data_IF_684844623474
#
_entry.id   IF_684844623474
#
_cell.length_a   1.000
_cell.length_b   1.000
_cell.length_c   1.000
_cell.angle_alpha   90.00
_cell.angle_beta   90.00
_cell.angle_gamma   90.00
#
_symmetry.space_group_name_H-M   'P 1'
#
loop_
_entity.id
_entity.type
_entity.pdbx_description
1 polymer ?
#
# COMPACT_ATOMS: atom_id res chain seq x y z
N UNK A 1 37.41 -10.07 -7.99
CA UNK A 1 36.51 -9.96 -6.79
C UNK A 1 36.42 -8.64 -6.03
N UNK A 2 36.52 -7.17 -6.26
CA UNK A 2 37.42 -6.34 -5.78
C UNK A 2 36.27 -4.91 -6.05
N UNK A 3 35.53 -5.15 -6.82
CA UNK A 3 34.56 -4.05 -6.84
C UNK A 3 32.74 -4.04 -6.19
N UNK A 4 32.15 -4.97 -6.31
CA UNK A 4 31.02 -5.35 -5.89
C UNK A 4 31.11 -5.22 -4.49
N UNK A 5 32.08 -5.81 -3.66
CA UNK A 5 32.49 -5.59 -2.00
C UNK A 5 32.60 -4.14 -1.12
N UNK A 6 33.14 -3.26 -2.41
CA UNK A 6 32.75 -1.77 -1.92
C UNK A 6 31.70 -1.15 -1.85
N UNK A 7 30.76 -1.48 -3.23
CA UNK A 7 29.49 -0.54 -3.22
C UNK A 7 28.87 -1.27 -1.79
N UNK A 8 28.95 -2.63 -1.92
CA UNK A 8 28.28 -3.03 -0.74
C UNK A 8 28.25 -2.59 0.39
N UNK A 9 29.41 -2.50 0.82
CA UNK A 9 30.03 -1.96 1.94
C UNK A 9 29.43 -0.12 2.32
N UNK A 10 29.86 0.70 1.26
CA UNK A 10 29.01 2.33 0.84
C UNK A 10 27.86 2.25 1.89
N UNK A 11 27.25 1.11 0.61
CA UNK A 11 25.37 1.37 0.64
C UNK A 11 25.19 0.96 1.76
N UNK A 12 25.71 -0.15 2.79
CA UNK A 12 25.40 -0.66 4.41
C UNK A 12 26.17 0.58 5.12
N UNK A 13 26.67 1.18 4.71
CA UNK A 13 27.25 2.55 5.51
C UNK A 13 26.84 3.64 5.53
N UNK A 14 26.12 3.68 4.52
CA UNK A 14 25.14 5.08 4.15
C UNK A 14 23.48 4.80 4.68
N UNK A 15 23.00 3.46 4.47
CA UNK A 15 22.07 2.71 5.58
C UNK A 15 22.09 2.92 7.09
N UNK A 16 23.34 2.71 7.32
CA UNK A 16 24.02 2.58 8.87
C UNK A 16 23.43 4.10 9.99
N UNK A 17 24.08 5.69 8.74
CA UNK A 17 23.87 6.61 8.48
C UNK A 17 22.25 6.86 9.15
N UNK A 18 21.72 6.30 7.89
CA UNK A 18 20.06 6.94 8.31
C UNK A 18 19.31 6.16 9.36
N UNK A 19 19.51 5.48 10.32
CA UNK A 19 19.08 4.67 11.37
C UNK A 19 19.33 4.89 12.39
N UNK A 20 21.06 5.72 12.41
CA UNK A 20 21.25 5.94 13.89
C UNK A 20 20.73 7.50 14.58
N UNK A 21 20.29 7.36 15.57
CA UNK A 21 19.56 8.30 16.46
C UNK A 21 20.61 10.12 16.30
N UNK A 22 20.04 11.03 16.61
CA UNK A 22 20.35 12.61 16.35
C UNK A 22 21.64 12.73 17.42
N UNK A 23 21.48 11.77 18.39
CA UNK A 23 22.84 12.05 19.47
C UNK A 23 24.33 11.04 18.81
N UNK A 24 23.78 10.23 17.93
CA UNK A 24 25.03 8.99 18.14
C UNK A 24 25.71 9.82 16.58
N UNK A 25 25.22 10.89 15.93
CA UNK A 25 26.09 11.42 14.48
C UNK A 25 27.02 12.47 15.30
N UNK A 26 26.66 13.23 16.44
CA UNK A 26 27.27 13.84 16.68
C UNK A 26 28.97 13.60 17.30
N UNK A 27 28.92 11.91 17.66
CA UNK A 27 30.16 11.12 17.68
C UNK A 27 31.07 11.39 16.49
N UNK A 28 30.82 11.28 14.70
CA UNK A 28 31.25 11.27 13.85
C UNK A 28 32.32 12.57 13.32
N UNK A 29 33.19 12.17 13.00
CA UNK A 29 33.91 13.33 12.84
C UNK A 29 33.45 14.12 11.18
N UNK A 30 33.57 15.68 11.19
CA UNK A 30 32.90 15.88 10.19
C UNK A 30 33.70 16.09 8.68
N UNK A 31 35.03 15.20 8.73
CA UNK A 31 35.87 14.38 7.53
C UNK A 31 34.68 13.13 6.96
N UNK A 32 34.34 12.58 8.07
CA UNK A 32 33.51 10.60 7.63
C UNK A 32 32.09 11.38 6.57
N UNK A 33 31.79 12.27 7.29
CA UNK A 33 30.47 12.49 6.34
C UNK A 33 30.59 13.48 5.10
N UNK A 34 31.85 14.36 5.41
CA UNK A 34 32.26 14.83 3.81
C UNK A 34 32.86 13.46 2.50
N UNK A 35 33.46 12.80 3.26
CA UNK A 35 33.51 11.84 2.48
C UNK A 35 32.24 10.76 1.70
N UNK A 36 31.47 10.07 2.73
CA UNK A 36 30.61 9.45 2.89
C UNK A 36 29.61 10.69 1.39
N UNK A 37 29.40 11.90 1.41
CA UNK A 37 28.90 12.30 0.72
C UNK A 37 29.78 12.36 -1.01
N UNK A 38 31.07 12.49 -0.58
CA UNK A 38 31.79 12.56 -1.96
C UNK A 38 31.82 11.16 -2.92
N UNK A 39 32.04 10.22 -1.81
CA UNK A 39 31.22 8.87 -2.19
C UNK A 39 30.56 8.25 -3.23
N UNK A 40 29.29 8.91 -2.33
CA UNK A 40 27.64 9.12 -3.27
C UNK A 40 27.42 10.19 -4.55
N UNK A 41 28.15 11.31 -4.50
CA UNK A 41 28.48 11.93 -5.60
C UNK A 41 28.64 11.72 -6.85
N UNK A 42 30.19 10.30 -6.25
CA UNK A 42 30.88 9.81 -7.84
C UNK A 42 29.83 8.84 -8.30
N UNK A 43 29.13 7.47 -7.35
CA UNK A 43 28.03 6.42 -7.62
C UNK A 43 27.45 7.41 -8.28
N UNK A 44 26.47 8.64 -8.06
CA UNK A 44 25.57 9.18 -8.97
C UNK A 44 25.98 9.41 -10.58
N UNK A 45 27.48 9.90 -10.30
CA UNK A 45 28.00 10.54 -12.04
C UNK A 45 28.65 9.11 -12.48
N UNK A 46 28.53 8.32 -12.12
CA UNK A 46 28.78 6.74 -12.60
C UNK A 46 27.46 6.00 -13.67
N UNK A 47 26.61 6.28 -12.69
CA UNK A 47 25.00 5.67 -12.72
C UNK A 47 24.82 6.31 -14.27
N UNK A 48 24.96 7.83 -14.11
CA UNK A 48 24.25 8.76 -15.43
C UNK A 48 25.24 8.55 -16.48
N UNK A 49 26.77 8.06 -16.67
CA UNK A 49 27.24 8.12 -17.99
C UNK A 49 27.11 6.40 -18.44
N UNK A 50 26.50 5.42 -17.83
CA UNK A 50 26.46 3.93 -18.02
C UNK A 50 25.07 4.11 -18.78
N UNK A 51 24.25 4.91 -18.19
CA UNK A 51 22.81 5.39 -19.15
C UNK A 51 22.83 6.06 -20.72
N UNK A 52 24.23 6.57 -20.49
CA UNK A 52 24.06 7.11 -22.20
C UNK A 52 24.87 6.75 -22.90
N UNK A 53 25.23 5.48 -22.42
CA UNK A 53 26.02 4.46 -23.71
C UNK A 53 24.99 3.24 -23.93
N UNK A 54 24.20 3.13 -23.39
CA UNK A 54 23.59 1.69 -24.00
C UNK A 54 21.94 2.03 -24.29
N UNK A 55 21.52 3.02 -25.14
CA UNK A 55 20.31 2.57 -26.10
C UNK A 55 20.12 3.28 -26.73
N UNK A 56 19.44 2.98 -28.06
CA UNK A 56 19.41 3.41 -29.71
C UNK A 56 17.87 4.42 -29.73
N UNK A 57 18.23 5.41 -30.71
CA UNK A 57 17.74 6.64 -30.86
C UNK A 57 15.97 6.42 -31.34
N UNK A 58 15.00 6.51 -30.51
CA UNK A 58 13.83 7.17 -30.77
C UNK A 58 12.78 6.67 -29.55
N UNK A 59 12.13 7.67 -29.11
CA UNK A 59 11.11 8.15 -28.34
C UNK A 59 11.57 8.27 -26.94
N UNK A 60 12.38 9.42 -26.74
CA UNK A 60 12.10 9.97 -25.30
C UNK A 60 11.36 11.16 -25.25
N UNK A 61 10.49 11.32 -24.36
CA UNK A 61 10.25 13.07 -23.94
C UNK A 61 10.74 13.57 -23.74
N UNK A 62 11.89 14.12 -24.01
CA UNK A 62 13.44 15.00 -23.85
C UNK A 62 12.86 16.11 -22.99
N UNK A 63 11.73 16.50 -22.69
CA UNK A 63 11.45 17.76 -22.10
C UNK A 63 11.15 17.86 -20.76
N UNK A 64 10.60 16.53 -19.71
CA UNK A 64 10.50 16.66 -17.94
C UNK A 64 11.73 16.31 -17.37
N UNK A 65 12.38 15.50 -17.62
CA UNK A 65 13.56 14.62 -17.50
C UNK A 65 15.04 15.58 -17.43
N UNK A 66 14.99 15.97 -18.75
CA UNK A 66 16.36 16.98 -18.70
C UNK A 66 15.75 18.47 -18.04
N UNK A 67 14.62 18.89 -17.48
CA UNK A 67 14.39 20.23 -17.06
C UNK A 67 14.94 19.75 -15.50
N UNK A 68 14.15 18.47 -14.89
CA UNK A 68 14.49 18.00 -13.47
C UNK A 68 16.01 17.67 -13.47
N UNK A 69 16.83 17.37 -14.22
CA UNK A 69 18.52 17.05 -14.21
C UNK A 69 18.83 18.47 -14.16
N UNK A 70 18.55 19.75 -15.29
CA UNK A 70 19.26 20.94 -15.08
C UNK A 70 18.67 21.48 -13.58
N UNK A 71 17.86 21.54 -12.77
CA UNK A 71 17.44 21.83 -12.13
C UNK A 71 18.76 21.40 -11.10
N UNK A 72 18.31 20.21 -10.72
CA UNK A 72 19.45 19.40 -9.59
C UNK A 72 21.20 20.14 -10.07
N UNK A 73 21.41 20.36 -11.24
CA UNK A 73 23.01 20.42 -11.96
C UNK A 73 23.39 22.38 -11.64
N UNK A 74 22.09 23.09 -11.95
CA UNK A 74 22.30 24.10 -11.07
C UNK A 74 21.63 24.68 -9.77
N UNK A 75 21.16 23.86 -8.62
CA UNK A 75 21.13 23.72 -7.82
C UNK A 75 22.51 23.30 -6.83
N UNK A 76 23.12 22.24 -7.55
CA UNK A 76 24.51 21.58 -6.73
C UNK A 76 25.32 22.92 -7.09
N UNK A 77 25.59 23.39 -8.46
CA UNK A 77 26.25 24.41 -8.70
C UNK A 77 26.26 25.53 -7.56
N UNK A 78 24.72 25.98 -6.99
CA UNK A 78 24.26 27.08 -5.96
C UNK A 78 24.74 26.49 -4.59
N UNK A 79 24.95 25.42 -4.62
CA UNK A 79 25.26 24.38 -2.77
C UNK A 79 26.75 24.68 -2.24
N UNK A 80 27.82 25.45 -3.04
CA UNK A 80 29.15 25.28 -3.10
C UNK A 80 29.80 26.31 -2.30
N UNK A 81 29.34 26.68 -1.32
CA UNK A 81 29.41 27.73 -0.41
C UNK A 81 28.98 28.12 0.85
N UNK A 82 27.83 26.75 1.56
CA UNK A 82 27.24 27.10 2.85
C UNK A 82 27.58 26.39 3.71
N UNK A 83 28.24 26.37 4.94
CA UNK A 83 28.63 25.05 5.80
C UNK A 83 27.01 25.43 6.45
N UNK A 84 26.46 24.64 6.90
CA UNK A 84 25.01 24.11 8.35
C UNK A 84 24.03 23.70 7.66
N UNK A 85 23.45 22.70 8.59
CA UNK A 85 22.59 22.03 9.09
C UNK A 85 21.11 21.98 7.54
N UNK A 86 21.08 22.52 6.83
CA UNK A 86 20.15 22.15 5.23
C UNK A 86 20.99 21.24 4.62
N UNK A 87 22.12 21.04 4.76
CA UNK A 87 22.49 19.82 4.30
C UNK A 87 21.61 18.34 4.74
N UNK A 88 21.45 18.60 5.33
CA UNK A 88 20.94 17.52 6.18
C UNK A 88 19.27 16.95 5.58
N UNK A 89 18.68 17.68 5.73
CA UNK A 89 17.07 17.60 4.58
C UNK A 89 17.07 17.37 3.48
N UNK A 90 18.15 18.60 2.56
CA UNK A 90 18.50 17.97 1.27
C UNK A 90 18.93 16.63 1.00
N UNK A 91 20.27 16.29 1.59
CA UNK A 91 20.11 14.85 1.42
C UNK A 91 19.10 13.62 1.65
N UNK A 92 18.24 14.12 2.81
CA UNK A 92 16.97 12.81 2.14
C UNK A 92 16.11 13.76 1.63
N UNK A 93 15.85 14.32 0.95
CA UNK A 93 15.10 14.98 -0.22
C UNK A 93 16.30 14.03 -1.81
N UNK A 94 17.48 14.20 -1.80
CA UNK A 94 17.86 13.73 -2.59
C UNK A 94 17.64 11.67 -3.16
N UNK A 95 17.82 11.48 -1.67
CA UNK A 95 17.79 10.14 -1.60
C UNK A 95 16.41 9.27 -1.92
N UNK A 96 15.25 10.27 -1.03
CA UNK A 96 14.06 9.84 -1.44
C UNK A 96 13.60 9.79 -2.94
N UNK A 97 14.27 11.04 -4.04
CA UNK A 97 14.20 11.29 -5.39
C UNK A 97 15.15 9.91 -6.16
N UNK A 98 15.85 9.35 -5.27
CA UNK A 98 16.57 8.25 -5.72
C UNK A 98 15.94 6.81 -5.60
N UNK A 99 15.14 6.96 -4.29
CA UNK A 99 14.36 5.79 -4.42
C UNK A 99 13.21 5.89 -5.20
N UNK A 100 12.43 6.72 -5.43
CA UNK A 100 11.49 6.46 -6.64
C UNK A 100 11.57 6.38 -7.78
N UNK A 101 12.89 7.09 -8.19
CA UNK A 101 13.76 6.86 -9.63
C UNK A 101 13.88 4.92 -9.69
N UNK A 102 14.71 4.48 -8.31
CA UNK A 102 14.69 3.45 -8.79
C UNK A 102 13.23 1.97 -8.69
N UNK A 103 12.38 2.55 -7.74
CA UNK A 103 11.28 2.29 -8.15
C UNK A 103 10.63 1.95 -9.51
N UNK A 104 10.63 3.51 -10.17
CA UNK A 104 10.01 3.61 -11.05
C UNK A 104 10.96 2.99 -12.49
N UNK A 105 12.14 2.63 -12.27
CA UNK A 105 12.28 1.70 -13.48
C UNK A 105 12.71 0.39 -13.37
N UNK A 106 12.27 -0.48 -11.88
CA UNK A 106 11.87 -1.42 -12.05
C UNK A 106 10.67 -1.69 -12.13
N UNK A 107 9.53 -0.91 -12.16
CA UNK A 107 8.39 -0.98 -13.15
C UNK A 107 8.36 -0.37 -14.68
N UNK A 108 9.59 -0.13 -15.24
CA UNK A 108 9.55 0.17 -16.61
C UNK A 108 10.37 -1.29 -17.06
N UNK A 109 11.56 -2.00 -16.24
CA UNK A 109 11.83 -3.19 -16.65
C UNK A 109 11.24 -4.60 -16.66
N UNK A 110 9.99 -4.03 -16.25
CA UNK A 110 8.59 -5.17 -15.97
C UNK A 110 7.52 -5.24 -16.73
N UNK A 111 7.31 -4.26 -17.51
CA UNK A 111 6.17 -3.52 -18.36
C UNK A 111 6.01 -4.88 -19.82
N UNK A 112 7.54 -4.93 -20.09
CA UNK A 112 7.61 -6.02 -21.28
C UNK A 112 6.94 -7.62 -21.20
N UNK A 113 7.08 -8.12 -19.86
CA UNK A 113 6.42 -9.48 -19.07
C UNK A 113 4.92 -9.27 -19.70
N UNK A 114 4.35 -8.14 -18.81
CA UNK A 114 3.29 -7.75 -19.33
C UNK A 114 2.37 -7.92 -20.01
N UNK A 115 3.17 -7.01 -20.96
CA UNK A 115 2.60 -6.57 -22.32
C UNK A 115 2.79 -8.11 -23.72
N UNK A 116 3.76 -9.04 -23.02
CA UNK A 116 3.86 -10.27 -23.56
C UNK A 116 3.38 -11.58 -23.04
N UNK A 117 2.54 -11.36 -22.30
CA UNK A 117 1.26 -11.93 -21.38
C UNK A 117 0.02 -11.76 -21.86
N UNK A 118 -0.02 -10.36 -21.93
CA UNK A 118 -1.81 -9.70 -22.37
C UNK A 118 -1.09 -9.99 -24.24
N UNK A 119 -0.29 -10.54 -25.10
CA UNK A 119 -0.03 -10.81 -26.74
C UNK A 119 -0.37 -12.54 -26.22
N UNK A 120 0.30 -13.17 -25.88
CA UNK A 120 0.17 -14.29 -25.56
C UNK A 120 -1.41 -14.94 -25.02
N UNK A 121 -2.39 -13.96 -24.98
CA UNK A 121 -3.97 -14.08 -24.54
C UNK A 121 -4.52 -13.82 -25.57
N UNK A 122 -4.20 -12.80 -26.36
CA UNK A 122 -4.95 -12.38 -27.98
C UNK A 122 -4.57 -13.56 -28.80
N UNK A 123 -3.42 -13.69 -28.99
CA UNK A 123 -3.30 -14.90 -29.57
C UNK A 123 -3.78 -16.48 -29.51
N UNK A 124 -4.02 -16.69 -28.36
CA UNK A 124 -4.75 -17.81 -27.83
C UNK A 124 -6.96 -17.83 -28.32
N UNK A 125 -6.91 -16.56 -28.05
CA UNK A 125 -8.31 -15.83 -28.65
C UNK A 125 -8.58 -15.76 -29.96
N UNK A 126 -7.80 -14.97 -30.41
CA UNK A 126 -7.34 -15.06 -32.34
C UNK A 126 -7.46 -16.84 -32.84
N UNK A 127 -6.73 -17.29 -32.42
CA UNK A 127 -6.43 -19.09 -32.46
C UNK A 127 -8.06 -19.63 -32.10
N UNK A 128 -8.53 -19.66 -31.64
CA UNK A 128 -10.35 -20.01 -31.25
C UNK A 128 -11.20 -19.58 -32.40
N UNK A 129 -10.65 -17.99 -32.73
CA UNK A 129 -11.29 -17.79 -33.60
C UNK A 129 -11.44 -18.21 -35.02
N UNK A 130 -10.43 -18.85 -35.28
CA UNK A 130 -9.54 -19.70 -36.31
C UNK A 130 -9.95 -20.85 -36.81
N UNK A 131 -10.25 -21.38 -35.79
CA UNK A 131 -10.46 -22.76 -35.65
C UNK A 131 -12.26 -22.68 -35.91
N UNK A 132 -12.54 -21.73 -35.52
CA UNK A 132 -14.24 -21.63 -35.78
C UNK A 132 -14.55 -21.39 -37.50
N UNK A 133 -13.67 -21.07 -37.90
CA UNK A 133 -13.88 -20.60 -39.32
C UNK A 133 -13.41 -21.42 -40.24
N UNK A 134 -12.31 -22.20 -40.34
CA UNK A 134 -12.21 -23.39 -40.71
C UNK A 134 -13.01 -24.60 -40.54
N UNK A 135 -13.94 -24.75 -39.68
CA UNK A 135 -14.79 -25.57 -40.03
C UNK A 135 -15.82 -25.66 -40.76
N UNK A 136 -16.08 -24.27 -41.42
CA UNK A 136 -16.67 -23.73 -42.39
C UNK A 136 -16.11 -24.06 -43.88
N UNK A 137 -15.01 -24.39 -44.15
CA UNK A 137 -14.77 -24.34 -45.70
C UNK A 137 -14.83 -25.52 -46.29
N UNK A 138 -15.31 -26.69 -45.49
CA UNK A 138 -15.47 -28.44 -46.52
C UNK A 138 -16.88 -27.87 -47.01
N UNK A 139 -17.06 -27.11 -48.19
CA UNK A 139 -17.81 -27.35 -49.56
C UNK A 139 -17.53 -26.72 -50.40
N UNK A 140 -17.83 -27.50 -51.69
CA UNK A 140 -16.77 -27.42 -52.33
C UNK A 140 -17.05 -25.71 -53.01
N UNK A 141 -15.72 -25.41 -53.90
CA UNK A 141 -15.56 -23.98 -54.51
C UNK A 141 -16.42 -24.20 -55.74
N UNK A 142 -17.54 -22.98 -56.60
CA UNK A 142 -17.12 -22.43 -57.61
C UNK A 142 -16.33 -21.64 -57.64
N UNK A 143 -16.05 -21.87 -59.03
CA UNK A 143 -15.31 -20.93 -59.84
C UNK A 143 -14.93 -19.72 -59.77
N UNK A 144 -13.25 -18.91 -59.97
CA UNK A 144 -13.32 -17.68 -59.74
C UNK A 144 -14.18 -16.75 -60.52
N UNK A 145 -14.76 -15.70 -59.75
CA UNK A 145 -15.25 -13.89 -60.73
C UNK A 145 -14.12 -13.07 -60.83
N UNK A 146 -13.71 -12.55 -61.92
CA UNK A 146 -13.38 -11.38 -62.61
C UNK A 146 -13.23 -9.92 -61.62
N UNK A 147 -12.20 -9.52 -61.64
CA UNK A 147 -11.80 -8.00 -61.09
C UNK A 147 -12.78 -7.51 -61.76
N UNK A 148 -14.36 -7.31 -60.67
CA UNK A 148 -15.16 -5.66 -61.18
C UNK A 148 -14.85 -4.95 -59.79
N UNK A 149 -14.87 -3.49 -60.05
CA UNK A 149 -14.99 -2.31 -59.63
C UNK A 149 -16.28 -2.57 -58.28
N UNK A 150 -15.89 -1.75 -57.13
CA UNK A 150 -16.59 -2.75 -56.09
C UNK A 150 -18.32 -1.51 -56.35
N UNK A 151 -19.18 -2.10 -56.22
CA UNK A 151 -20.05 -1.03 -56.48
C UNK A 151 -20.55 -0.09 -55.52
N UNK A 152 -21.44 0.66 -56.06
CA UNK A 152 -21.59 2.12 -54.81
C UNK A 152 -22.35 1.36 -53.73
N UNK A 153 -23.24 0.23 -53.90
CA UNK A 153 -23.56 -0.28 -52.30
C UNK A 153 -22.67 -0.83 -51.65
N UNK A 154 -21.64 -1.91 -52.52
CA UNK A 154 -20.48 -2.79 -51.93
C UNK A 154 -19.68 -1.31 -50.63
N UNK A 155 -19.59 -0.12 -51.43
CA UNK A 155 -18.95 1.15 -50.50
C UNK A 155 -19.89 1.64 -49.56
N UNK A 156 -20.85 1.52 -49.52
CA UNK A 156 -21.87 2.33 -48.78
C UNK A 156 -22.04 1.15 -47.64
N UNK A 157 -22.32 -0.30 -47.53
CA UNK A 157 -22.20 -1.58 -47.04
C UNK A 157 -20.98 -1.85 -46.22
N UNK A 158 -20.06 -1.52 -46.53
CA UNK A 158 -18.42 -1.15 -46.01
C UNK A 158 -18.63 -0.38 -45.25
N UNK A 159 -19.20 1.09 -45.35
CA UNK A 159 -19.37 2.24 -44.65
C UNK A 159 -20.47 2.13 -43.36
N UNK A 160 -21.31 1.51 -43.74
CA UNK A 160 -22.38 0.68 -42.62
C UNK A 160 -21.75 0.11 -41.41
N UNK A 161 -21.06 -1.26 -41.91
CA UNK A 161 -20.55 -2.34 -41.53
C UNK A 161 -19.24 -1.47 -40.31
N UNK A 162 -18.37 -0.57 -40.69
CA UNK A 162 -17.52 0.04 -39.93
C UNK A 162 -18.20 0.95 -38.86
N UNK A 163 -18.95 1.76 -39.15
CA UNK A 163 -19.78 2.55 -38.00
C UNK A 163 -20.33 1.97 -37.16
N UNK A 164 -21.14 0.43 -37.67
CA UNK A 164 -21.91 -0.69 -36.25
C UNK A 164 -20.52 -0.97 -35.93
N UNK A 165 -19.38 -1.39 -36.60
CA UNK A 165 -18.32 -1.75 -35.36
C UNK A 165 -17.43 -0.83 -34.27
N UNK A 166 -17.77 0.92 -34.81
CA UNK A 166 -17.74 2.03 -33.68
C UNK A 166 -18.61 2.18 -32.91
N UNK A 167 -19.62 1.92 -33.40
CA UNK A 167 -21.05 1.88 -32.69
C UNK A 167 -21.01 0.71 -31.44
N UNK A 168 -20.23 -0.52 -31.80
CA UNK A 168 -20.11 -1.81 -30.58
C UNK A 168 -18.93 -1.01 -29.64
N UNK A 169 -18.08 -0.32 -30.21
CA UNK A 169 -16.95 -0.13 -29.12
C UNK A 169 -17.28 1.09 -28.58
N UNK A 170 -18.57 1.94 -29.13
CA UNK A 170 -18.81 2.82 -27.58
C UNK A 170 -19.67 2.16 -26.89
N UNK A 171 -20.34 1.49 -27.37
CA UNK A 171 -21.29 0.46 -26.16
C UNK A 171 -20.32 -0.04 -25.26
N UNK A 172 -19.82 -0.52 -25.63
CA UNK A 172 -18.42 -1.46 -24.86
C UNK A 172 -18.03 -0.65 -24.02
N UNK A 173 -17.20 0.72 -24.62
CA UNK A 173 -16.81 1.52 -23.82
C UNK A 173 -17.56 2.22 -22.05
N UNK A 174 -18.89 2.61 -23.04
CA UNK A 174 -19.77 3.46 -21.87
C UNK A 174 -20.54 2.07 -21.22
N UNK A 175 -20.63 0.93 -21.56
CA UNK A 175 -21.11 -0.31 -20.48
C UNK A 175 -20.04 -0.20 -19.82
N UNK A 176 -18.44 -0.58 -20.02
CA UNK A 176 -17.56 -0.83 -18.79
C UNK A 176 -17.52 0.29 -18.06
N UNK A 177 -17.84 1.20 -18.51
CA UNK A 177 -18.11 2.54 -17.33
C UNK A 177 -18.91 2.68 -16.46
N UNK A 178 -20.30 2.60 -16.86
CA UNK A 178 -21.20 2.46 -16.31
C UNK A 178 -21.12 1.31 -15.16
N UNK A 179 -20.53 0.11 -15.70
CA UNK A 179 -20.38 -0.65 -14.58
C UNK A 179 -19.20 -0.70 -13.96
N UNK A 180 -18.36 -0.03 -14.24
CA UNK A 180 -17.41 0.97 -12.91
C UNK A 180 -17.72 1.82 -12.44
N UNK A 181 -18.86 2.35 -12.64
CA UNK A 181 -19.78 3.56 -11.60
C UNK A 181 -20.17 2.99 -11.09
N UNK A 182 -21.43 1.83 -11.46
CA UNK A 182 -22.15 1.15 -10.75
C UNK A 182 -21.72 0.09 -9.33
N UNK A 183 -20.42 -0.08 -9.87
CA UNK A 183 -19.58 -1.08 -8.67
C UNK A 183 -18.98 -0.13 -7.75
N UNK A 184 -18.57 1.14 -8.15
CA UNK A 184 -17.89 2.59 -7.36
C UNK A 184 -18.88 2.89 -6.48
N UNK A 185 -20.10 2.61 -7.09
CA UNK A 185 -21.52 3.57 -6.04
C UNK A 185 -21.78 2.47 -5.27
N UNK A 186 -21.98 0.70 -5.64
CA UNK A 186 -22.57 -0.63 -4.70
C UNK A 186 -21.75 -0.41 -3.47
N UNK A 187 -19.83 -0.10 -3.77
CA UNK A 187 -19.43 -0.62 -3.07
C UNK A 187 -19.00 0.71 -1.69
N UNK A 188 -19.03 2.13 -2.19
CA UNK A 188 -19.21 2.85 -1.34
C UNK A 188 -19.75 3.06 -0.53
N UNK A 189 -19.29 3.08 1.22
CA UNK A 189 -19.94 2.89 2.52
C UNK A 189 -21.00 1.35 2.43
N UNK A 190 -20.52 0.58 1.76
CA UNK A 190 -20.93 -0.64 1.76
C UNK A 190 -19.95 -1.96 2.16
N UNK A 191 -19.89 -2.57 3.10
CA UNK A 191 -18.32 -3.69 3.54
C UNK A 191 -19.12 -4.95 2.94
N UNK A 192 -20.30 -4.85 2.33
CA UNK A 192 -20.30 -6.31 2.14
C UNK A 192 -19.91 -6.53 0.65
N UNK A 193 -19.77 -5.54 -0.09
CA UNK A 193 -19.05 -5.69 -1.55
C UNK A 193 -18.07 -5.65 -1.87
N UNK A 194 -17.22 -6.19 -1.40
CA UNK A 194 -15.26 -5.55 -1.64
C UNK A 194 -15.09 -6.50 -2.82
N UNK A 195 -13.99 -5.88 -3.34
CA UNK A 195 -13.50 -5.91 -4.52
C UNK A 195 -12.26 -7.32 -3.96
N UNK A 196 -13.10 -8.85 -4.30
CA UNK A 196 -11.97 -9.99 -4.56
C UNK A 196 -10.64 -9.52 -5.04
N UNK A 197 -10.22 -8.70 -6.27
CA UNK A 197 -9.13 -8.39 -6.30
C UNK A 197 -8.02 -7.65 -5.21
N UNK A 198 -8.51 -6.91 -3.92
CA UNK A 198 -7.88 -6.43 -3.13
C UNK A 198 -7.43 -7.41 -2.00
N UNK A 199 -6.45 -7.15 -2.16
CA UNK A 199 -5.65 -8.13 -0.67
C UNK A 199 -5.30 -7.55 0.45
N UNK A 200 -6.20 -6.28 0.82
CA UNK A 200 -6.20 -5.88 2.02
C UNK A 200 -7.89 -5.44 2.39
N UNK A 201 -8.85 -6.85 1.72
CA UNK A 201 -9.75 -6.64 2.00
C UNK A 201 -10.46 -7.28 3.40
N UNK A 202 -11.34 -6.75 3.68
CA UNK A 202 -11.36 -7.29 5.31
C UNK A 202 -11.73 -8.53 5.54
N UNK A 203 -12.20 -9.87 4.71
CA UNK A 203 -11.88 -11.13 5.01
C UNK A 203 -10.43 -11.60 4.95
N UNK A 204 -9.60 -10.90 4.28
CA UNK A 204 -7.95 -10.91 4.05
C UNK A 204 -7.46 -10.89 5.30
N UNK A 205 -7.24 -9.94 5.76
CA UNK A 205 -7.24 -9.19 7.37
C UNK A 205 -7.33 -9.88 8.16
N UNK A 206 -8.89 -10.63 8.58
CA UNK A 206 -9.03 -10.95 9.62
C UNK A 206 -8.68 -12.55 9.38
N UNK A 207 -8.28 -13.37 8.31
CA UNK A 207 -7.59 -14.13 8.11
C UNK A 207 -6.01 -14.14 8.27
N UNK A 208 -5.30 -13.41 7.83
CA UNK A 208 -4.16 -12.85 8.21
C UNK A 208 -3.84 -12.81 9.74
N UNK A 209 -5.00 -12.33 10.69
CA UNK A 209 -5.20 -11.53 11.90
C UNK A 209 -4.96 -12.93 12.69
N UNK A 210 -5.88 -13.86 12.19
CA UNK A 210 -6.22 -15.51 12.64
C UNK A 210 -4.85 -15.76 12.80
N UNK A 211 -4.40 -15.88 12.01
CA UNK A 211 -2.90 -16.96 11.06
C UNK A 211 -1.73 -15.83 12.65
N UNK A 212 -1.99 -14.69 12.73
CA UNK A 212 -1.19 -14.16 14.06
C UNK A 212 -1.18 -14.54 15.33
N UNK A 213 -2.49 -15.16 15.45
CA UNK A 213 -2.47 -16.09 16.45
C UNK A 213 -1.96 -17.39 16.57
N UNK A 214 -2.35 -18.01 15.43
CA UNK A 214 -1.60 -19.60 15.20
C UNK A 214 -0.14 -19.58 15.49
N UNK A 215 0.30 -18.71 15.09
CA UNK A 215 1.82 -18.76 14.53
C UNK A 215 2.78 -17.72 15.42
N UNK A 216 2.73 -16.77 15.47
CA UNK A 216 3.34 -15.41 15.52
C UNK A 216 3.16 -15.29 17.38
N UNK A 217 2.32 -15.35 17.76
CA UNK A 217 1.63 -15.56 19.54
C UNK A 217 2.48 -16.36 19.74
N UNK A 218 2.37 -18.13 19.31
CA UNK A 218 3.00 -19.00 20.67
C UNK A 218 4.79 -18.62 20.46
N UNK A 219 5.20 -17.95 19.20
CA UNK A 219 6.48 -18.00 19.36
C UNK A 219 7.06 -16.94 20.37
N UNK A 220 6.04 -15.77 20.16
CA UNK A 220 5.95 -14.86 21.30
C UNK A 220 6.10 -15.24 22.83
N UNK A 221 5.13 -16.26 23.14
CA UNK A 221 4.61 -16.48 24.46
C UNK A 221 5.92 -17.38 24.87
N UNK A 222 6.19 -18.24 23.88
CA UNK A 222 7.62 -19.00 24.55
C UNK A 222 8.52 -18.36 24.57
N UNK A 223 8.84 -17.22 23.99
CA UNK A 223 10.33 -15.84 23.83
C UNK A 223 10.00 -15.60 25.05
N UNK A 224 8.50 -14.36 25.82
CA UNK A 224 8.59 -14.25 27.14
C UNK A 224 8.46 -15.07 28.36
N UNK A 225 8.21 -15.79 28.25
CA UNK A 225 8.45 -16.78 29.43
C UNK A 225 9.58 -17.72 29.66
N UNK A 226 10.39 -17.85 28.32
CA UNK A 226 11.99 -18.28 28.58
C UNK A 226 12.77 -17.63 29.11
N UNK A 227 12.81 -16.11 28.43
CA UNK A 227 13.30 -14.99 29.15
C UNK A 227 12.99 -13.93 30.63
N UNK A 228 12.23 -13.93 30.36
CA UNK A 228 11.21 -12.99 31.36
C UNK A 228 10.77 -13.57 33.01
N UNK A 229 10.07 -15.08 32.49
CA UNK A 229 10.20 -16.04 33.81
C UNK A 229 8.49 -15.76 34.60
N UNK A 230 7.77 -14.77 33.40
CA UNK A 230 6.74 -14.98 33.84
C UNK A 230 5.73 -15.95 34.03
N UNK A 231 4.21 -15.82 34.31
CA UNK A 231 3.43 -17.15 34.53
C UNK A 231 2.52 -16.74 33.42
N UNK A 232 2.12 -18.21 33.00
CA UNK A 232 1.12 -17.79 32.01
C UNK A 232 0.41 -17.04 32.02
N UNK A 233 -0.29 -16.53 32.72
CA UNK A 233 -1.48 -15.65 32.80
C UNK A 233 -1.11 -14.07 32.49
N UNK A 234 0.36 -14.12 33.16
CA UNK A 234 0.74 -12.54 33.19
C UNK A 234 1.51 -12.52 31.49
N UNK A 235 1.93 -13.34 30.89
CA UNK A 235 2.19 -13.35 29.63
C UNK A 235 0.84 -13.28 28.54
N UNK A 236 -0.37 -14.50 28.73
CA UNK A 236 -1.45 -13.88 28.30
C UNK A 236 -1.89 -12.59 28.10
N UNK A 237 -1.71 -11.67 29.18
CA UNK A 237 -2.08 -10.38 29.51
C UNK A 237 -1.36 -9.50 28.72
N UNK A 238 0.02 -9.73 28.71
CA UNK A 238 0.95 -9.08 27.76
C UNK A 238 0.73 -9.04 26.61
N UNK A 239 0.61 -9.96 25.88
CA UNK A 239 0.60 -10.62 24.47
C UNK A 239 -2.00 -9.57 23.92
N UNK A 240 -2.72 -9.85 24.62
CA UNK A 240 -3.51 -9.45 24.95
C UNK A 240 -3.49 -7.81 24.94
N UNK A 241 -2.66 -7.32 25.50
CA UNK A 241 -2.73 -5.73 25.89
C UNK A 241 -1.66 -4.77 24.65
N UNK A 242 -0.93 -5.54 24.22
CA UNK A 242 0.04 -5.42 22.94
C UNK A 242 -1.34 -5.21 21.69
N UNK A 243 -2.08 -6.07 21.36
CA UNK A 243 -3.34 -5.82 20.22
C UNK A 243 -4.14 -5.18 21.11
N UNK A 244 -4.92 -4.73 22.03
CA UNK A 244 -5.79 -3.71 22.80
C UNK A 244 -5.35 -2.30 22.52
N UNK A 245 -3.87 -1.90 22.85
CA UNK A 245 -3.07 -0.88 22.82
C UNK A 245 -2.95 -0.68 21.44
N UNK A 246 -2.58 -1.27 20.61
CA UNK A 246 -2.28 -1.27 18.99
C UNK A 246 -3.73 -0.98 18.19
N UNK A 247 -4.38 -1.60 18.76
CA UNK A 247 -6.16 -1.02 18.04
C UNK A 247 -6.01 0.54 18.16
N UNK A 248 -5.79 0.56 19.91
CA UNK A 248 -6.25 2.18 20.36
C UNK A 248 -5.32 3.07 19.30
N UNK A 249 -3.96 3.05 19.23
CA UNK A 249 -2.81 3.63 18.62
C UNK A 249 -3.20 3.60 16.80
N UNK A 250 -3.34 2.39 16.60
CA UNK A 250 -4.01 2.58 15.01
C UNK A 250 -5.03 3.25 14.80
N UNK A 251 -6.40 3.21 15.38
CA UNK A 251 -7.86 3.99 15.43
C UNK A 251 -7.31 5.33 15.68
N UNK A 252 -6.83 6.12 16.63
CA UNK A 252 -6.13 7.79 16.75
C UNK A 252 -5.18 8.15 15.69
N UNK A 253 -4.49 6.96 14.88
CA UNK A 253 -3.55 7.33 14.18
C UNK A 253 -4.29 7.43 12.79
N UNK A 254 -5.13 6.77 12.54
CA UNK A 254 -5.79 6.49 11.33
C UNK A 254 -6.92 7.58 11.01
N UNK A 255 -7.76 8.40 12.14
CA UNK A 255 -8.21 9.25 11.80
C UNK A 255 -7.50 10.55 12.36
N UNK A 256 -6.59 10.80 12.91
CA UNK A 256 -5.47 11.53 12.56
C UNK A 256 -5.13 12.13 10.73
N UNK A 257 -4.57 10.66 10.71
CA UNK A 257 -3.82 10.61 9.26
C UNK A 257 -4.93 11.50 8.28
N UNK A 258 -6.09 10.65 8.06
CA UNK A 258 -7.27 11.43 7.07
C UNK A 258 -7.57 12.59 7.27
N UNK A 259 -7.55 12.94 8.38
CA UNK A 259 -8.41 14.68 8.45
C UNK A 259 -6.71 15.25 8.21
N UNK A 260 -5.68 14.93 8.27
CA UNK A 260 -4.36 15.43 7.74
C UNK A 260 -4.37 15.41 5.80
N UNK A 261 -4.53 14.33 5.34
CA UNK A 261 -5.53 13.98 4.34
C UNK A 261 -5.98 15.16 3.41
N UNK A 262 -7.39 14.89 4.03
CA UNK A 262 -8.30 15.48 3.86
C UNK A 262 -7.85 17.13 3.74
N UNK A 263 -7.89 17.52 4.80
CA UNK A 263 -7.20 19.14 4.76
C UNK A 263 -5.91 19.55 3.77
N UNK A 264 -4.78 18.74 3.51
CA UNK A 264 -4.01 18.62 2.34
C UNK A 264 -4.52 18.78 0.58
N UNK A 265 -5.54 17.76 0.83
CA UNK A 265 -6.58 18.39 -0.75
C UNK A 265 -7.57 19.05 -0.64
N UNK A 266 -7.96 19.41 0.36
CA UNK A 266 -8.89 20.62 0.43
C UNK A 266 -8.29 22.45 -0.10
N UNK A 267 -6.77 22.23 0.82
CA UNK A 267 -5.98 23.83 0.37
C UNK A 267 -5.78 23.77 -0.95
N UNK A 268 -5.06 23.53 -1.67
CA UNK A 268 -5.22 23.75 -3.07
C UNK A 268 -5.86 23.80 -4.16
N UNK A 269 -6.92 23.10 -3.69
CA UNK A 269 -7.97 23.36 -4.66
C UNK A 269 -8.56 24.36 -4.37
N UNK A 270 -9.00 24.69 -3.00
CA UNK A 270 -9.85 26.15 -2.72
C UNK A 270 -8.83 27.40 -3.11
N UNK A 271 -7.41 27.14 -2.66
CA UNK A 271 -6.46 28.19 -2.51
C UNK A 271 -5.94 27.82 -3.69
N UNK A 272 -5.89 28.03 -4.96
CA UNK A 272 -4.71 27.47 -5.89
C UNK A 272 -3.73 28.93 -5.71
N UNK A 273 -2.55 28.86 -5.48
CA UNK A 273 -1.62 29.91 -5.01
C UNK A 273 -0.85 30.36 -6.30
N UNK A 274 -1.59 29.55 -7.55
CA UNK A 274 -0.82 29.82 -9.00
C UNK A 274 -1.59 31.11 -10.00
N UNK A 275 -2.82 31.57 -9.37
CA UNK A 275 -3.75 32.67 -9.99
C UNK A 275 -3.77 33.55 -9.56
N UNK A 276 -3.18 34.35 -9.98
CA UNK A 276 -3.48 35.34 -8.99
C UNK A 276 -4.19 36.79 -10.26
N UNK A 277 -4.81 36.15 -10.57
CA UNK A 277 -6.05 36.97 -11.52
C UNK A 277 -6.48 38.27 -10.94
N UNK A 278 -6.40 38.98 -9.21
CA UNK A 278 -7.06 40.16 -8.47
C UNK A 278 -8.48 39.48 -8.16
N UNK A 279 -9.27 38.36 -8.82
CA UNK A 279 -10.35 38.00 -8.37
C UNK A 279 -10.77 37.59 -7.23
N UNK A 280 -11.72 38.03 -6.10
CA UNK A 280 -11.66 37.56 -5.19
C UNK A 280 -12.69 36.47 -5.20
N UNK A 281 -12.81 35.21 -4.61
CA UNK A 281 -13.49 34.17 -5.13
C UNK A 281 -14.02 33.92 -3.79
N UNK A 282 -15.57 33.47 -3.43
CA UNK A 282 -15.74 32.78 -2.02
C UNK A 282 -15.18 31.64 -1.82
N UNK A 283 -14.05 31.36 -1.47
CA UNK A 283 -13.98 30.62 -0.57
C UNK A 283 -15.12 29.45 0.60
N UNK A 284 -15.91 30.27 0.81
CA UNK A 284 -16.96 29.85 1.76
C UNK A 284 -17.94 28.62 1.05
N UNK A 285 -18.02 29.26 -0.17
CA UNK A 285 -19.53 29.17 -0.77
C UNK A 285 -18.84 27.72 -1.40
N UNK A 286 -17.87 27.37 -1.88
CA UNK A 286 -17.38 26.05 -2.50
C UNK A 286 -17.05 25.09 -1.20
N UNK A 287 -16.84 25.70 -0.52
CA UNK A 287 -16.65 24.90 0.97
C UNK A 287 -17.93 24.22 1.21
N UNK A 288 -18.92 25.39 1.35
CA UNK A 288 -20.22 24.25 1.47
C UNK A 288 -20.93 23.51 1.05
N UNK A 289 -20.50 23.25 -0.85
CA UNK A 289 -20.95 22.65 -1.11
C UNK A 289 -20.78 20.93 -1.31
N UNK A 290 -21.87 20.52 -1.14
CA UNK A 290 -22.03 19.31 -0.70
C UNK A 290 -21.42 18.23 -1.27
N UNK A 291 -21.42 18.50 -2.94
CA UNK A 291 -20.85 18.08 -3.86
C UNK A 291 -19.33 17.65 -3.53
N UNK A 292 -18.71 18.67 -3.47
CA UNK A 292 -16.94 19.23 -3.02
C UNK A 292 -16.60 17.97 -1.85
N UNK A 293 -18.00 18.69 -0.81
CA UNK A 293 -17.06 17.50 0.41
C UNK A 293 -17.24 16.18 0.22
N UNK A 294 -18.49 15.50 -0.06
CA UNK A 294 -18.55 14.54 -0.39
C UNK A 294 -17.50 13.45 -1.42
N UNK A 295 -17.03 14.38 -2.50
CA UNK A 295 -16.02 14.10 -3.52
C UNK A 295 -14.61 14.17 -2.63
N UNK A 296 -14.01 15.25 -2.27
CA UNK A 296 -12.97 15.15 -1.29
C UNK A 296 -12.96 14.15 0.01
N UNK A 297 -14.04 13.61 0.41
CA UNK A 297 -13.74 12.91 1.52
C UNK A 297 -13.40 11.28 0.59
N UNK A 298 -14.05 11.20 -0.51
CA UNK A 298 -14.19 9.95 -1.06
C UNK A 298 -12.87 9.72 -1.49
N UNK A 299 -12.38 10.51 -2.40
CA UNK A 299 -10.81 10.32 -2.52
C UNK A 299 -9.87 10.44 -1.36
N UNK A 300 -9.54 11.04 -0.09
CA UNK A 300 -9.19 11.17 0.78
C UNK A 300 -9.17 9.77 1.29
N UNK A 301 -9.81 9.00 1.56
CA UNK A 301 -10.52 7.58 2.01
C UNK A 301 -9.74 6.62 0.83
N UNK A 302 -10.34 6.61 -0.46
CA UNK A 302 -9.72 5.87 -1.35
C UNK A 302 -8.11 6.14 -1.98
N UNK A 303 -7.24 7.13 -1.50
CA UNK A 303 -6.10 7.45 -1.34
C UNK A 303 -5.31 6.57 -0.20
N UNK A 304 -5.96 6.62 0.65
CA UNK A 304 -5.67 6.65 1.81
C UNK A 304 -5.52 4.90 2.02
N UNK A 305 -6.38 4.12 1.77
CA UNK A 305 -7.00 3.09 1.51
C UNK A 305 -5.69 2.06 0.84
N UNK A 306 -5.34 2.88 -0.51
CA UNK A 306 -4.88 2.18 -1.29
C UNK A 306 -3.15 2.32 -1.46
N UNK A 307 -2.30 3.29 -0.42
CA UNK A 307 -1.15 3.33 0.47
C UNK A 307 -1.13 2.68 1.35
N UNK A 308 -2.02 2.78 2.65
CA UNK A 308 -2.29 2.19 3.51
C UNK A 308 -0.66 1.78 3.98
N UNK A 309 -0.73 0.46 3.26
CA UNK A 309 0.63 -0.58 3.64
C UNK A 309 2.06 -0.09 3.13
N UNK A 310 2.09 1.51 2.38
CA UNK A 310 3.25 2.16 3.19
C UNK A 310 3.38 2.80 4.56
N UNK A 311 2.28 2.96 5.34
CA UNK A 311 2.75 3.26 6.34
C UNK A 311 3.11 2.56 7.58
N UNK A 312 3.29 0.91 7.71
CA UNK A 312 2.82 0.07 8.33
C UNK A 312 4.15 0.06 8.95
N UNK A 313 5.40 0.11 8.17
CA UNK A 313 6.72 -0.24 8.85
C UNK A 313 7.15 1.28 9.70
N UNK A 314 6.66 2.33 9.54
CA UNK A 314 7.05 3.68 10.41
C UNK A 314 6.10 3.40 11.60
N UNK A 315 4.77 3.01 11.80
CA UNK A 315 3.79 2.45 12.46
C UNK A 315 4.15 1.90 13.60
N UNK A 316 4.95 0.86 13.19
CA UNK A 316 5.51 -0.08 13.89
C UNK A 316 6.46 0.59 14.84
N UNK A 317 7.40 1.27 14.29
CA UNK A 317 8.50 1.34 14.66
C UNK A 317 8.05 2.82 16.05
N UNK A 318 7.04 3.49 14.98
CA UNK A 318 6.29 4.33 16.45
C UNK A 318 5.53 3.67 17.39
N UNK A 319 5.31 2.71 17.22
CA UNK A 319 4.39 1.95 18.09
C UNK A 319 5.43 1.10 19.27
N UNK A 320 6.80 0.74 18.83
CA UNK A 320 7.00 0.42 19.86
C UNK A 320 8.21 1.31 20.74
N UNK A 321 8.71 2.38 19.64
CA UNK A 321 9.15 3.32 20.78
C UNK A 321 8.40 4.34 21.62
N UNK A 322 7.00 4.39 21.17
CA UNK A 322 6.39 4.90 22.28
C UNK A 322 5.24 4.15 23.45
N UNK A 323 4.58 3.49 22.42
CA UNK A 323 3.32 2.50 22.73
C UNK A 323 3.79 1.06 23.87
N UNK A 324 4.56 0.88 23.50
CA UNK A 324 4.71 -0.60 23.57
C UNK A 324 5.50 0.02 25.16
N UNK A 325 6.49 0.88 25.09
CA UNK A 325 7.69 1.42 25.92
C UNK A 325 6.70 1.95 27.32
N UNK A 326 5.68 2.63 27.05
CA UNK A 326 4.61 2.92 27.88
C UNK A 326 4.17 1.61 28.94
N UNK A 327 3.94 0.57 28.00
CA UNK A 327 2.88 -0.57 28.26
C UNK A 327 4.22 -1.43 29.28
N UNK A 328 5.26 -1.48 28.48
CA UNK A 328 6.68 -2.56 29.35
C UNK A 328 8.15 -2.01 29.24
N UNK A 329 8.68 -1.96 29.99
CA UNK A 329 10.41 -1.12 30.01
C UNK A 329 10.97 -2.80 29.24
N UNK A 330 10.58 -3.26 28.15
CA UNK A 330 11.50 -3.79 27.48
C UNK A 330 12.45 -3.53 26.49
N UNK A 331 13.35 -4.02 26.64
CA UNK A 331 14.10 -3.59 24.97
C UNK A 331 13.11 -4.65 23.66
N UNK A 332 12.59 -4.40 23.27
CA UNK A 332 11.74 -5.69 22.16
C UNK A 332 12.33 -5.74 21.23
N UNK A 333 14.01 -4.71 20.61
CA UNK A 333 14.81 -5.04 19.21
C UNK A 333 15.65 -6.63 19.83
N UNK A 334 15.42 -6.68 21.05
CA UNK A 334 16.37 -8.06 21.56
C UNK A 334 15.37 -8.79 21.91
N UNK A 335 13.73 -8.62 21.51
CA UNK A 335 13.27 -10.10 21.81
C UNK A 335 12.71 -10.07 20.12
N UNK A 336 13.01 -11.15 19.43
CA UNK A 336 13.57 -11.61 18.36
C UNK A 336 11.80 -11.66 17.97
N UNK A 337 11.02 -12.75 18.56
CA UNK A 337 9.83 -13.37 17.96
C UNK A 337 8.48 -12.40 18.74
N UNK A 338 9.11 -11.62 19.87
CA UNK A 338 7.97 -10.68 20.37
C UNK A 338 7.65 -9.31 19.35
N UNK A 339 9.19 -8.95 18.57
CA UNK A 339 8.89 -7.98 17.78
C UNK A 339 8.18 -8.17 16.37
N UNK A 340 8.26 -9.21 16.31
CA UNK A 340 8.00 -10.18 14.84
C UNK A 340 6.33 -10.21 15.20
N UNK A 341 5.97 -10.49 16.21
CA UNK A 341 4.49 -10.38 16.89
C UNK A 341 3.74 -9.06 16.69
N UNK A 342 4.63 -8.13 17.12
CA UNK A 342 3.85 -6.82 17.37
C UNK A 342 3.46 -6.09 16.09
N UNK A 343 5.05 -6.46 15.00
CA UNK A 343 4.59 -6.01 13.73
C UNK A 343 3.38 -6.61 13.11
N UNK A 344 3.00 -7.64 12.81
CA UNK A 344 2.52 -8.22 12.56
C UNK A 344 1.16 -8.07 13.17
N UNK A 345 1.05 -7.71 14.60
CA UNK A 345 -0.25 -7.10 14.89
C UNK A 345 -0.85 -5.84 14.26
N UNK A 346 0.55 -4.42 14.63
CA UNK A 346 0.01 -3.15 14.17
C UNK A 346 -0.36 -2.99 12.43
N UNK A 347 0.78 -4.20 11.94
CA UNK A 347 -0.16 -4.28 9.79
C UNK A 347 -1.30 -4.60 10.10
N UNK A 348 -1.87 -5.53 10.73
CA UNK A 348 -3.17 -6.13 10.77
C UNK A 348 -4.02 -4.81 11.39
N UNK A 349 -3.90 -4.31 12.13
CA UNK A 349 -4.65 -3.47 13.34
C UNK A 349 -4.45 -2.01 12.29
N UNK A 350 -3.69 -1.86 11.94
CA UNK A 350 -3.84 -0.50 10.52
C UNK A 350 -4.57 -0.99 9.50
N UNK A 351 -4.39 -2.13 9.08
CA UNK A 351 -5.63 -2.35 7.47
C UNK A 351 -6.50 -2.48 8.15
N UNK A 352 -7.16 -3.17 9.21
CA UNK A 352 -8.22 -2.92 9.78
C UNK A 352 -9.07 -1.65 10.26
N UNK A 353 -7.89 -0.34 10.88
CA UNK A 353 -8.69 0.89 11.00
C UNK A 353 -8.74 1.98 10.02
N UNK A 354 -8.28 1.55 8.75
CA UNK A 354 -8.18 2.34 7.46
C UNK A 354 -9.45 1.70 6.44
N UNK A 355 -10.41 0.53 6.87
CA UNK A 355 -11.45 0.16 6.56
C UNK A 355 -12.56 1.27 6.38
N UNK A 356 -13.69 1.49 5.69
CA UNK A 356 -14.99 2.20 5.63
C UNK A 356 -16.36 1.56 5.27
N UNK A 357 -16.29 1.22 6.57
CA UNK A 357 -16.61 1.65 8.17
C UNK A 357 -15.24 0.74 8.29
N UNK A 358 -14.73 1.01 9.42
CA UNK A 358 -13.45 0.46 10.42
C UNK A 358 -13.85 -0.81 10.96
N UNK A 359 -13.05 -2.00 10.87
CA UNK A 359 -13.27 -3.13 11.17
C UNK A 359 -13.10 -2.94 12.97
N UNK A 360 -13.86 -3.97 13.47
CA UNK A 360 -13.88 -3.87 14.81
C UNK A 360 -13.25 -5.33 15.45
N UNK A 361 -12.55 -4.65 16.42
CA UNK A 361 -11.97 -6.26 17.02
C UNK A 361 -13.10 -6.16 18.89
N UNK A 362 -13.37 -7.08 19.53
CA UNK A 362 -13.78 -7.60 20.76
C UNK A 362 -13.23 -8.57 21.65
N UNK A 363 -12.91 -7.69 22.95
CA UNK A 363 -12.63 -8.39 24.25
C UNK A 363 -13.95 -8.83 25.16
N UNK A 364 -13.87 -9.87 25.52
CA UNK A 364 -15.24 -10.17 26.84
C UNK A 364 -14.33 -10.19 27.78
N UNK A 365 -15.58 -8.97 29.25
CA UNK A 365 -14.67 -9.05 30.00
C UNK A 365 -15.01 -10.30 31.34
N UNK A 366 -14.23 -10.22 32.25
CA UNK A 366 -14.60 -11.53 33.43
C UNK A 366 -16.05 -11.85 34.19
N UNK A 367 -16.60 -12.88 33.70
CA UNK A 367 -17.62 -13.17 34.04
C UNK A 367 -18.70 -12.81 33.17
N UNK A 368 -18.42 -12.76 31.55
CA UNK A 368 -18.82 -12.67 30.95
C UNK A 368 -19.44 -14.07 30.22
N UNK A 369 -20.68 -13.93 29.66
CA UNK A 369 -21.32 -15.35 28.62
C UNK A 369 -20.45 -14.87 27.15
N UNK A 370 -19.87 -16.02 26.36
CA UNK A 370 -19.23 -16.31 25.37
C UNK A 370 -20.29 -17.11 24.33
N UNK A 371 -20.80 -16.35 23.12
CA UNK A 371 -21.26 -17.19 22.29
C UNK A 371 -19.78 -18.02 21.66
N UNK A 372 -20.25 -19.57 21.12
CA UNK A 372 -19.54 -20.31 20.65
C UNK A 372 -18.97 -20.25 19.08
N UNK A 373 -20.19 -19.38 18.62
CA UNK A 373 -19.65 -18.60 16.96
C UNK A 373 -18.99 -17.68 16.99
N UNK A 374 -19.04 -17.28 18.12
CA UNK A 374 -17.74 -16.01 18.04
C UNK A 374 -16.16 -15.65 18.78
N UNK A 375 -15.92 -16.95 19.90
CA UNK A 375 -15.09 -17.03 20.56
C UNK A 375 -14.74 -19.04 20.86
N UNK A 376 -13.94 -19.34 20.68
CA UNK A 376 -12.98 -20.37 20.89
C UNK A 376 -12.76 -20.44 22.19
N UNK A 377 -12.63 -21.86 23.30
CA UNK A 377 -12.36 -22.01 24.05
C UNK A 377 -10.95 -22.38 24.01
N UNK A 378 -10.00 -21.26 25.21
CA UNK A 378 -8.86 -21.93 25.79
C UNK A 378 -8.08 -22.68 26.77
N UNK A 379 -7.50 -24.03 26.57
CA UNK A 379 -7.24 -24.74 27.11
C UNK A 379 -8.08 -25.77 28.45
N UNK A 380 -9.33 -25.13 28.78
CA UNK A 380 -10.21 -25.72 29.55
C UNK A 380 -11.68 -25.54 29.19
N UNK A 381 -12.40 -26.02 30.19
CA UNK A 381 -14.01 -25.90 29.20
C UNK A 381 -14.92 -25.12 30.83
N UNK A 382 -15.64 -24.03 30.29
CA UNK A 382 -16.56 -23.25 30.99
C UNK A 382 -17.34 -22.45 30.12
N UNK A 383 -18.25 -22.10 31.38
CA UNK A 383 -19.48 -21.26 30.80
C UNK A 383 -19.15 -19.38 30.72
N UNK A 384 -18.24 -19.15 31.89
CA UNK A 384 -18.27 -17.88 32.17
C UNK A 384 -16.35 -17.66 31.94
N UNK A 385 -16.59 -16.87 30.80
CA UNK A 385 -14.83 -16.32 30.75
C UNK A 385 -14.09 -15.43 31.83
N UNK A 386 -13.06 -15.89 31.95
CA UNK A 386 -12.18 -15.58 33.29
C UNK A 386 -11.16 -14.28 32.42
N UNK A 387 -10.41 -14.46 31.23
CA UNK A 387 -10.29 -13.68 30.46
C UNK A 387 -10.28 -13.82 29.08
N UNK A 388 -10.14 -12.87 28.15
CA UNK A 388 -10.01 -12.75 26.63
C UNK A 388 -8.28 -13.39 26.52
N UNK A 389 -8.24 -14.11 25.62
CA UNK A 389 -6.37 -14.34 25.21
C UNK A 389 -6.35 -13.81 23.91
N UNK A 390 -7.61 -13.71 22.93
CA UNK A 390 -7.37 -13.42 21.76
C UNK A 390 -8.69 -12.77 21.10
N UNK A 391 -8.81 -11.17 20.91
CA UNK A 391 -10.04 -10.77 20.41
C UNK A 391 -10.45 -11.49 19.23
N UNK A 392 -12.22 -10.91 19.48
CA UNK A 392 -13.04 -12.03 18.16
C UNK A 392 -12.77 -10.36 17.09
N UNK A 393 -12.94 -10.49 15.64
CA UNK A 393 -12.94 -9.44 14.61
C UNK A 393 -14.15 -9.64 14.08
N UNK A 394 -14.70 -8.59 14.02
CA UNK A 394 -15.87 -8.49 12.81
C UNK A 394 -15.49 -6.81 11.57
N UNK A 395 -16.49 -6.88 11.20
CA UNK A 395 -16.25 -6.65 9.71
C UNK A 395 -16.77 -5.35 9.83
N UNK A 396 -17.66 -4.39 10.88
CA UNK A 396 -17.52 -3.07 11.34
C UNK A 396 -18.27 -3.60 12.96
N UNK A 397 -18.26 -2.14 13.71
CA UNK A 397 -19.22 -2.18 14.53
C UNK A 397 -20.65 -3.01 14.09
N UNK A 398 -21.27 -3.78 14.89
CA UNK A 398 -22.44 -4.61 15.25
C UNK A 398 -22.48 -5.58 13.84
N UNK A 399 -21.40 -5.54 12.92
CA UNK A 399 -21.57 -6.24 11.48
C UNK A 399 -21.16 -7.93 11.97
N UNK A 400 -21.02 -8.62 11.05
CA UNK A 400 -20.76 -10.38 10.53
C UNK A 400 -19.02 -10.44 11.30
N UNK A 401 -19.52 -11.63 12.18
CA UNK A 401 -18.00 -12.02 12.39
C UNK A 401 -17.22 -12.41 11.02
N UNK A 402 -15.79 -12.06 11.39
CA UNK A 402 -14.82 -12.47 10.22
C UNK A 402 -13.77 -13.37 10.40
N UNK A 403 -13.06 -12.87 12.06
CA UNK A 403 -12.52 -13.78 12.76
C UNK A 403 -12.92 -14.15 14.27
N UNK A 404 -12.62 -15.11 14.57
CA UNK A 404 -12.81 -16.07 15.97
C UNK A 404 -11.76 -15.25 17.04
N UNK A 405 -12.45 -14.95 18.37
CA UNK A 405 -11.68 -15.09 19.14
C UNK A 405 -11.27 -16.13 20.04
N UNK A 406 -10.47 -15.83 21.02
CA UNK A 406 -10.18 -17.01 21.83
C UNK A 406 -10.55 -16.53 23.57
N UNK A 407 -11.02 -17.39 24.35
CA UNK A 407 -11.16 -17.54 25.67
C UNK A 407 -10.67 -18.00 26.43
N UNK A 408 -10.19 -17.67 27.70
CA UNK A 408 -10.01 -18.99 28.56
C UNK A 408 -11.49 -18.96 29.94
N UNK A 409 -12.04 -19.85 29.98
CA UNK A 409 -13.28 -19.75 30.84
C UNK A 409 -12.92 -20.12 32.20
N UNK A 410 -13.44 -19.47 33.21
CA UNK A 410 -12.84 -20.08 34.41
C UNK A 410 -13.48 -22.04 34.46
N UNK A 411 -12.14 -22.47 35.47
CA UNK A 411 -12.73 -23.65 35.47
C UNK A 411 -13.56 -24.16 36.66
N UNK A 412 -14.21 -25.05 35.73
CA UNK A 412 -15.73 -25.60 36.87
C UNK A 412 -14.95 -27.01 37.46
N UNK A 413 -14.98 -26.40 38.68
CA UNK A 413 -14.21 -27.28 39.68
C UNK A 413 -15.27 -28.81 39.54
N UNK A 414 -15.37 -29.63 39.60
CA UNK A 414 -16.33 -30.72 39.30
C UNK A 414 -16.53 -31.22 40.83
#
# INVERSE_FOLDING_TARGET
MSNQNKDDKVHKYCIRLLFEDKNVLSKHSSEDVSTARNEFELLLEKTAHQTTTSLPPKIITENSDRKMFHKLENYIIKSRGTETCTEMKEFKTLVACYNIWQSSEEIRTNRPEKLARDASIRRRTGIKKRLSMTVRKSRPEPSKPERSEPSPESKENQKLKHENEMLRLQVDELTTRLSKFASDKLTDGNPNFADLSDKNRPTKIGEKFGMVYDEEWSDAYEEIQSLLKLSDTEVYEVLLNIVIAGDRFCREVSQSQLSSIEKGMKEPMLRPQWFSDGKEYSVAELEASPNFTASLKKFAKDFRRGTAVASVVPLCTIFKDGKFKELRDWDVYKMESLNLYIDACIECLWLMNVQDPPMYITCLNKGDNYEPAHFNMFLVKGKEVEYTVWPAVFLHEGGPLVSKGYVKPKEQLQ
#
